data_IF_516338925338
#
_entry.id   IF_516338925338
#
_cell.length_a   1.000
_cell.length_b   1.000
_cell.length_c   1.000
_cell.angle_alpha   90.00
_cell.angle_beta   90.00
_cell.angle_gamma   90.00
#
_symmetry.space_group_name_H-M   'P 1'
#
loop_
_entity.id
_entity.type
_entity.pdbx_description
1 polymer ?
#
# COMPACT_ATOMS: atom_id res chain seq x y z
N UNK A 1 55.71 -10.79 54.17
CA UNK A 1 54.34 -11.12 54.07
C UNK A 1 53.68 -11.59 55.46
N UNK A 2 52.76 -10.74 55.63
CA UNK A 2 52.19 -11.27 57.29
C UNK A 2 50.51 -12.16 56.83
N UNK A 3 50.45 -13.08 57.93
CA UNK A 3 49.72 -13.94 57.75
C UNK A 3 48.21 -13.43 57.58
N UNK A 4 47.10 -13.81 56.73
CA UNK A 4 45.61 -13.73 56.89
C UNK A 4 45.29 -14.74 58.47
N UNK A 5 44.59 -13.87 59.09
CA UNK A 5 44.06 -14.73 60.35
C UNK A 5 43.21 -15.28 60.03
N UNK A 6 43.59 -16.60 59.61
CA UNK A 6 41.93 -17.63 59.76
C UNK A 6 41.33 -17.79 61.33
N UNK A 7 40.40 -18.19 61.13
CA UNK A 7 39.46 -18.26 62.33
C UNK A 7 39.92 -19.30 62.85
N UNK A 8 40.56 -19.69 63.76
CA UNK A 8 41.15 -20.84 64.15
C UNK A 8 40.69 -21.63 65.25
N UNK A 9 39.80 -20.65 66.20
CA UNK A 9 38.61 -21.56 67.57
C UNK A 9 37.57 -21.46 67.13
N UNK A 10 36.89 -21.48 66.19
CA UNK A 10 35.76 -21.63 66.24
C UNK A 10 35.57 -22.72 65.22
N UNK A 11 34.77 -24.25 65.61
CA UNK A 11 34.76 -24.82 64.42
C UNK A 11 33.45 -24.80 63.86
N UNK A 12 33.26 -23.40 63.60
CA UNK A 12 32.18 -22.55 62.43
C UNK A 12 33.06 -22.55 61.05
N UNK A 13 32.60 -23.66 59.97
CA UNK A 13 33.00 -23.39 58.77
C UNK A 13 32.47 -22.19 58.10
N UNK A 14 32.39 -20.67 57.84
CA UNK A 14 32.38 -19.92 57.77
C UNK A 14 31.83 -19.99 56.10
N UNK A 15 33.06 -20.44 55.35
CA UNK A 15 32.87 -20.36 53.86
C UNK A 15 31.55 -21.03 53.79
N UNK A 16 31.01 -22.43 54.23
CA UNK A 16 30.16 -23.37 53.92
C UNK A 16 28.53 -22.74 54.57
N UNK A 17 28.57 -21.28 55.55
CA UNK A 17 27.65 -20.90 55.89
C UNK A 17 27.49 -19.80 54.82
N UNK A 18 28.49 -19.17 54.69
CA UNK A 18 28.50 -17.93 53.47
C UNK A 18 27.71 -18.72 52.17
N UNK A 19 28.58 -20.09 52.00
CA UNK A 19 27.43 -20.54 50.23
C UNK A 19 26.12 -20.69 51.01
N UNK A 20 26.02 -21.45 52.53
CA UNK A 20 24.93 -21.48 52.38
C UNK A 20 23.63 -20.37 51.95
N UNK A 21 23.59 -19.43 52.62
CA UNK A 21 23.50 -18.45 52.52
C UNK A 21 23.06 -17.63 50.92
N UNK A 22 23.93 -17.74 50.69
CA UNK A 22 23.86 -17.55 49.12
C UNK A 22 23.17 -18.67 47.99
N UNK A 23 23.47 -19.65 48.29
CA UNK A 23 22.42 -20.53 47.98
C UNK A 23 20.64 -20.20 48.00
N UNK A 24 20.51 -20.08 49.06
CA UNK A 24 19.15 -19.46 49.44
C UNK A 24 18.90 -18.05 48.82
N UNK A 25 20.03 -17.03 48.78
CA UNK A 25 19.64 -15.97 48.17
C UNK A 25 18.76 -16.24 45.96
N UNK A 26 19.99 -16.85 45.87
CA UNK A 26 20.33 -17.89 44.57
C UNK A 26 18.45 -18.35 43.94
N UNK A 27 18.21 -19.70 45.24
CA UNK A 27 17.20 -19.79 45.50
C UNK A 27 15.70 -18.74 45.09
N UNK A 28 15.55 -17.93 45.69
CA UNK A 28 14.85 -16.78 45.81
C UNK A 28 14.82 -15.85 44.36
N UNK A 29 16.17 -15.72 43.85
CA UNK A 29 16.19 -15.24 42.74
C UNK A 29 15.77 -16.06 41.50
N UNK A 30 16.09 -17.61 41.63
CA UNK A 30 15.60 -18.18 40.69
C UNK A 30 13.85 -18.34 40.56
N UNK A 31 13.07 -18.10 41.97
CA UNK A 31 11.69 -18.10 41.86
C UNK A 31 11.19 -17.23 41.11
N UNK A 32 11.92 -15.86 41.51
CA UNK A 32 11.62 -14.69 40.92
C UNK A 32 11.86 -14.42 39.57
N UNK A 33 12.81 -15.56 38.80
CA UNK A 33 13.23 -15.55 37.16
C UNK A 33 11.82 -16.54 36.53
N UNK A 34 11.79 -17.17 37.45
CA UNK A 34 10.37 -18.43 37.25
C UNK A 34 9.15 -17.55 37.15
N UNK A 35 8.65 -16.73 37.86
CA UNK A 35 7.37 -15.66 38.17
C UNK A 35 7.69 -14.73 36.60
N UNK A 36 8.63 -14.22 36.53
CA UNK A 36 8.49 -13.49 35.35
C UNK A 36 8.62 -14.42 34.23
N UNK A 37 9.46 -15.24 34.36
CA UNK A 37 9.36 -15.96 32.70
C UNK A 37 7.51 -16.69 32.45
N UNK A 38 7.00 -17.09 33.63
CA UNK A 38 5.54 -17.30 33.38
C UNK A 38 4.65 -15.90 33.07
N UNK A 39 5.23 -14.65 33.86
CA UNK A 39 4.22 -13.51 33.57
C UNK A 39 4.53 -13.27 31.95
N UNK A 40 5.93 -13.61 31.57
CA UNK A 40 6.19 -13.43 29.77
C UNK A 40 5.40 -13.94 29.27
N UNK A 41 5.08 -15.02 29.37
CA UNK A 41 4.87 -16.49 28.91
C UNK A 41 2.92 -15.74 28.43
N UNK A 42 2.55 -15.68 29.62
CA UNK A 42 0.90 -15.07 29.69
C UNK A 42 0.83 -14.13 29.28
N UNK A 43 1.77 -13.05 28.98
CA UNK A 43 1.53 -11.55 28.10
C UNK A 43 1.53 -11.67 26.60
N UNK A 44 2.23 -12.92 26.17
CA UNK A 44 2.88 -13.21 24.82
C UNK A 44 1.61 -14.32 24.82
N UNK A 45 0.64 -14.98 25.35
CA UNK A 45 -0.66 -15.76 24.86
C UNK A 45 -1.54 -14.51 24.97
N UNK A 46 -1.85 -13.96 25.46
CA UNK A 46 -2.98 -12.55 25.69
C UNK A 46 -2.33 -11.72 24.26
N UNK A 47 -1.10 -11.04 23.76
CA UNK A 47 -0.87 -10.67 23.13
C UNK A 47 -1.78 -11.40 21.35
N UNK A 48 -0.96 -12.79 21.57
CA UNK A 48 -1.53 -13.92 20.40
C UNK A 48 -3.23 -13.50 20.41
N UNK A 49 -3.73 -13.70 21.37
CA UNK A 49 -5.13 -13.62 21.00
C UNK A 49 -5.48 -12.11 20.67
N UNK A 50 -5.25 -11.18 21.34
CA UNK A 50 -5.53 -9.87 20.89
C UNK A 50 -5.11 -9.35 19.21
N UNK A 51 -4.15 -10.19 18.83
CA UNK A 51 -3.99 -9.93 17.32
C UNK A 51 -5.00 -10.86 16.80
N UNK A 52 -5.21 -12.03 16.82
CA UNK A 52 -6.32 -13.14 16.30
C UNK A 52 -7.63 -11.92 16.77
N UNK A 53 -7.65 -11.48 17.42
CA UNK A 53 -9.30 -11.05 17.89
C UNK A 53 -9.28 -9.25 16.89
N UNK A 54 -8.18 -8.80 16.84
CA UNK A 54 -7.94 -8.11 15.54
C UNK A 54 -8.32 -8.17 14.35
N UNK A 55 -7.49 -8.93 14.63
CA UNK A 55 -7.85 -9.66 12.77
C UNK A 55 -9.00 -10.07 12.43
N UNK A 56 -10.05 -10.85 13.13
CA UNK A 56 -11.26 -11.41 13.25
C UNK A 56 -12.33 -9.97 12.82
N UNK A 57 -12.08 -8.89 13.69
CA UNK A 57 -12.22 -7.89 13.86
C UNK A 57 -12.55 -6.90 12.25
N UNK A 58 -11.36 -6.96 11.75
CA UNK A 58 -10.48 -5.94 10.86
C UNK A 58 -11.68 -6.83 9.70
N UNK A 59 -11.81 -8.20 9.50
CA UNK A 59 -12.77 -8.99 8.57
C UNK A 59 -13.73 -9.14 8.78
N UNK A 60 -14.36 -9.07 9.57
CA UNK A 60 -15.62 -8.87 9.74
C UNK A 60 -16.51 -7.30 9.69
N UNK A 61 -15.57 -6.48 9.80
CA UNK A 61 -15.57 -5.32 9.50
C UNK A 61 -15.88 -4.79 7.84
N UNK A 62 -14.82 -5.71 7.10
CA UNK A 62 -14.67 -5.73 5.65
C UNK A 62 -16.26 -6.13 5.44
N UNK A 63 -16.55 -7.21 5.68
CA UNK A 63 -17.70 -8.05 5.52
C UNK A 63 -18.95 -7.45 6.01
N UNK A 64 -19.15 -6.25 6.57
CA UNK A 64 -19.90 -5.36 7.28
C UNK A 64 -20.44 -4.35 6.01
N UNK A 65 -19.60 -4.13 5.50
CA UNK A 65 -19.72 -2.80 4.20
C UNK A 65 -20.72 -2.46 3.62
N UNK A 66 -21.22 -1.88 2.87
CA UNK A 66 -22.09 -1.86 1.96
C UNK A 66 -21.41 -1.31 0.70
N UNK A 67 -20.60 -0.44 0.72
CA UNK A 67 -19.63 -0.43 -0.54
C UNK A 67 -18.37 -1.79 -0.36
N UNK A 68 -18.16 -1.94 -1.73
CA UNK A 68 -17.14 -2.60 -1.89
C UNK A 68 -17.33 -3.65 -1.22
N UNK A 69 -18.57 -4.64 -0.75
CA UNK A 69 -18.72 -5.99 -0.22
C UNK A 69 -18.40 -6.94 -1.05
N UNK A 70 -17.15 -8.08 -0.58
CA UNK A 70 -17.22 -9.61 -1.35
C UNK A 70 -17.80 -9.90 -1.56
N UNK A 71 -18.60 -10.08 -0.53
CA UNK A 71 -20.17 -10.90 -0.83
C UNK A 71 -21.09 -10.33 -2.01
N UNK A 72 -21.10 -9.45 -2.57
CA UNK A 72 -21.94 -8.09 -3.66
C UNK A 72 -21.48 -8.20 -4.62
N UNK A 73 -20.37 -8.42 -5.12
CA UNK A 73 -18.75 -8.24 -6.04
C UNK A 73 -19.52 -9.29 -7.06
N UNK A 74 -20.15 -8.35 -8.15
CA UNK A 74 -20.40 -9.37 -9.40
C UNK A 74 -19.14 -9.30 -10.37
N UNK A 75 -19.13 -10.43 -11.24
CA UNK A 75 -18.17 -10.94 -12.32
C UNK A 75 -18.59 -11.01 -13.35
N UNK A 76 -17.87 -10.36 -14.21
CA UNK A 76 -18.46 -10.09 -15.58
C UNK A 76 -17.49 -11.37 -16.60
N UNK A 77 -18.45 -11.95 -17.45
CA UNK A 77 -17.30 -12.70 -18.66
C UNK A 77 -17.93 -12.24 -19.76
N UNK A 78 -16.77 -12.04 -20.55
CA UNK A 78 -16.98 -11.72 -22.68
C UNK A 78 -17.02 -12.89 -22.94
N UNK A 79 -17.98 -13.19 -23.85
CA UNK A 79 -17.27 -13.84 -24.45
C UNK A 79 -16.17 -14.18 -25.73
N UNK A 80 -15.95 -12.89 -26.46
CA UNK A 80 -15.17 -12.06 -26.63
C UNK A 80 -14.09 -11.27 -25.97
N UNK A 81 -13.16 -11.39 -25.07
CA UNK A 81 -12.02 -10.50 -24.19
C UNK A 81 -11.51 -9.47 -25.34
N UNK A 82 -11.17 -10.09 -26.43
CA UNK A 82 -10.14 -8.85 -27.67
C UNK A 82 -10.97 -8.00 -28.05
N UNK A 83 -12.37 -8.47 -28.31
CA UNK A 83 -13.10 -7.23 -29.16
C UNK A 83 -13.43 -6.47 -27.36
N UNK A 84 -14.79 -6.75 -26.33
CA UNK A 84 -14.76 -6.08 -25.38
C UNK A 84 -14.52 -6.46 -23.75
N UNK A 85 -13.89 -5.42 -23.22
CA UNK A 85 -13.68 -5.93 -21.87
C UNK A 85 -14.88 -5.22 -21.02
N UNK A 86 -15.76 -5.31 -19.72
CA UNK A 86 -16.27 -4.85 -18.83
C UNK A 86 -16.07 -5.12 -17.77
N UNK A 87 -16.38 -3.66 -16.58
CA UNK A 87 -16.23 -4.61 -14.92
C UNK A 87 -18.08 -4.18 -14.80
N UNK A 88 -17.97 -4.95 -13.58
CA UNK A 88 -19.25 -4.48 -12.60
C UNK A 88 -19.09 -3.85 -11.88
N UNK A 89 -20.01 -2.96 -11.21
CA UNK A 89 -19.33 -2.55 -10.13
C UNK A 89 -20.24 -3.20 -8.67
N UNK A 90 -20.87 -2.70 -7.76
CA UNK A 90 -21.76 -3.35 -6.93
C UNK A 90 -22.85 -2.51 -7.05
N UNK A 91 -23.41 -1.55 -7.87
CA UNK A 91 -24.42 -1.22 -8.11
C UNK A 91 -25.18 -1.82 -9.51
N UNK A 92 -24.74 -2.68 -10.16
CA UNK A 92 -24.72 -3.18 -11.74
C UNK A 92 -25.50 -4.46 -11.33
N UNK A 93 -26.67 -4.69 -12.35
CA UNK A 93 -27.71 -5.81 -12.35
C UNK A 93 -27.06 -6.65 -12.86
N UNK A 94 -27.63 -7.79 -12.31
CA UNK A 94 -27.00 -9.55 -12.76
C UNK A 94 -27.80 -9.37 -13.98
N UNK A 95 -27.66 -9.64 -14.78
CA UNK A 95 -27.94 -10.05 -16.63
C UNK A 95 -27.01 -10.28 -17.32
N UNK A 96 -27.74 -11.34 -18.50
CA UNK A 96 -26.88 -11.64 -19.34
C UNK A 96 -26.95 -10.57 -20.73
N UNK A 97 -26.41 -9.32 -20.98
CA UNK A 97 -25.87 -8.76 -21.89
C UNK A 97 -25.69 -9.04 -23.31
N UNK A 98 -26.51 -8.62 -24.50
CA UNK A 98 -25.95 -8.98 -25.83
C UNK A 98 -25.62 -7.17 -26.56
N UNK A 99 -24.05 -7.30 -27.28
CA UNK A 99 -23.88 -6.61 -27.36
C UNK A 99 -23.03 -6.81 -29.21
N UNK A 100 -23.15 -5.43 -29.86
CA UNK A 100 -22.94 -5.95 -31.11
C UNK A 100 -22.08 -4.84 -31.33
N UNK A 101 -20.75 -4.39 -31.33
CA UNK A 101 -19.66 -3.51 -31.99
C UNK A 101 -19.79 -3.32 -33.42
N UNK A 102 -20.45 -2.19 -33.53
CA UNK A 102 -20.49 -2.11 -35.21
C UNK A 102 -19.04 -0.75 -35.59
N UNK A 103 -18.39 0.33 -34.62
CA UNK A 103 -17.57 0.70 -34.96
C UNK A 103 -16.72 0.93 -33.78
N UNK A 104 -14.84 0.98 -33.96
CA UNK A 104 -14.63 1.63 -32.69
C UNK A 104 -13.98 3.38 -32.83
N UNK A 105 -14.20 3.43 -31.75
CA UNK A 105 -13.98 5.38 -31.52
C UNK A 105 -12.65 5.67 -32.03
N UNK A 106 -12.21 6.32 -32.65
CA UNK A 106 -11.17 7.00 -33.62
C UNK A 106 -10.59 8.39 -33.15
N UNK A 107 -9.30 8.74 -33.00
CA UNK A 107 -8.88 9.91 -32.96
C UNK A 107 -9.31 10.62 -34.30
N UNK A 108 -9.87 11.66 -33.83
CA UNK A 108 -9.49 13.10 -35.25
C UNK A 108 -8.39 13.46 -35.52
N UNK A 109 -7.16 13.25 -36.36
CA UNK A 109 -6.18 13.65 -36.67
C UNK A 109 -6.27 14.53 -38.28
N UNK A 110 -5.52 16.10 -38.12
CA UNK A 110 -5.31 16.85 -39.25
C UNK A 110 -3.73 16.77 -39.56
N UNK A 111 -3.31 16.40 -40.54
CA UNK A 111 -1.99 16.62 -41.04
C UNK A 111 -2.03 17.59 -41.90
N UNK A 112 -1.07 18.79 -41.72
CA UNK A 112 -0.82 19.80 -42.51
C UNK A 112 -0.20 19.21 -43.62
N UNK A 113 -0.02 19.72 -44.80
CA UNK A 113 1.36 19.74 -46.18
C UNK A 113 2.83 19.90 -45.18
N UNK A 114 3.32 18.93 -46.14
CA UNK A 114 4.82 18.42 -45.56
C UNK A 114 5.74 20.54 -46.04
N UNK A 115 6.25 20.13 -44.58
CA UNK A 115 7.52 21.25 -44.81
C UNK A 115 8.64 20.55 -45.07
N UNK A 116 9.78 21.56 -45.26
CA UNK A 116 11.50 21.29 -45.87
C UNK A 116 11.92 21.07 -44.30
N UNK A 117 11.60 21.65 -43.19
CA UNK A 117 12.38 21.68 -42.09
C UNK A 117 11.62 22.19 -40.67
N UNK A 118 11.89 22.12 -39.86
CA UNK A 118 11.12 21.89 -38.97
C UNK A 118 11.34 23.65 -38.37
N UNK A 119 12.39 24.47 -38.87
CA UNK A 119 12.33 26.52 -38.81
C UNK A 119 11.35 26.98 -40.08
N UNK A 120 10.78 25.63 -40.94
CA UNK A 120 10.51 26.68 -42.05
C UNK A 120 9.45 27.44 -41.20
N UNK A 121 9.36 28.59 -42.40
CA UNK A 121 8.52 29.83 -41.87
C UNK A 121 6.88 29.56 -41.86
N UNK A 122 6.37 30.05 -41.26
CA UNK A 122 4.75 29.49 -41.30
C UNK A 122 3.49 30.89 -41.78
N UNK A 123 2.86 30.94 -42.47
CA UNK A 123 2.09 32.28 -42.18
C UNK A 123 0.99 32.57 -40.69
N UNK A 124 1.64 34.18 -40.71
CA UNK A 124 1.05 34.70 -39.59
C UNK A 124 -0.59 34.95 -39.80
N UNK A 125 -0.70 34.69 -38.67
CA UNK A 125 -2.69 34.87 -38.49
C UNK A 125 -3.22 34.26 -37.26
N UNK A 126 -4.62 33.75 -37.17
CA UNK A 126 -5.80 33.38 -36.08
C UNK A 126 -5.76 32.13 -37.18
N UNK A 127 -5.34 30.90 -35.69
CA UNK A 127 -5.72 29.67 -36.10
C UNK A 127 -6.76 29.51 -35.08
N UNK A 128 -8.01 28.86 -35.64
CA UNK A 128 -9.67 28.77 -34.59
C UNK A 128 -9.44 26.93 -34.54
N UNK A 129 -9.61 26.64 -33.18
CA UNK A 129 -9.69 25.10 -33.20
C UNK A 129 -10.64 24.99 -32.11
N UNK A 130 -11.77 24.32 -32.72
CA UNK A 130 -12.78 23.84 -31.96
C UNK A 130 -13.13 22.48 -31.94
N UNK A 131 -13.20 21.68 -30.69
CA UNK A 131 -13.65 20.56 -30.53
C UNK A 131 -15.08 20.25 -30.03
N UNK A 132 -15.36 19.74 -30.92
CA UNK A 132 -17.74 19.14 -31.21
C UNK A 132 -17.93 20.82 -31.16
N UNK A 133 -18.72 20.86 -30.08
CA UNK A 133 -19.55 21.63 -29.79
C UNK A 133 -19.35 22.64 -29.07
N UNK A 134 -18.46 22.86 -28.40
CA UNK A 134 -17.49 23.70 -27.57
C UNK A 134 -17.38 25.00 -27.84
N UNK A 135 -16.64 25.99 -27.58
CA UNK A 135 -16.46 27.01 -28.26
C UNK A 135 -14.69 27.24 -28.70
N UNK A 136 -14.71 27.83 -29.73
CA UNK A 136 -13.73 27.87 -30.68
C UNK A 136 -12.42 28.84 -29.48
N UNK A 137 -10.97 27.64 -29.67
CA UNK A 137 -9.98 28.27 -28.96
C UNK A 137 -9.52 28.91 -29.84
N UNK A 138 -8.95 30.16 -29.99
CA UNK A 138 -8.04 31.18 -30.37
C UNK A 138 -6.17 31.17 -30.70
N UNK A 139 -5.98 30.39 -31.71
CA UNK A 139 -4.30 30.36 -31.31
C UNK A 139 -3.70 31.55 -32.53
N UNK A 140 -2.71 32.45 -32.26
CA UNK A 140 -2.32 33.63 -33.15
C UNK A 140 -0.94 33.25 -33.00
N UNK A 141 -0.66 33.27 -34.42
CA UNK A 141 0.44 33.02 -34.84
C UNK A 141 0.70 34.63 -35.32
N UNK A 142 2.05 34.95 -34.54
CA UNK A 142 2.87 36.25 -34.79
C UNK A 142 4.31 36.20 -35.24
N UNK A 143 4.95 36.96 -35.33
CA UNK A 143 6.56 36.75 -35.20
C UNK A 143 7.30 35.67 -34.58
N UNK A 144 7.26 35.75 -33.32
CA UNK A 144 8.03 35.35 -32.13
C UNK A 144 7.49 33.50 -32.47
N UNK A 145 6.69 33.29 -33.13
CA UNK A 145 6.40 31.77 -33.12
C UNK A 145 5.90 30.81 -34.54
N UNK A 146 6.22 31.75 -35.71
CA UNK A 146 5.97 31.49 -36.85
C UNK A 146 6.84 30.28 -37.58
N UNK A 147 7.02 29.36 -36.74
CA UNK A 147 8.02 28.44 -37.51
C UNK A 147 7.14 26.92 -36.76
N UNK A 148 7.39 26.04 -37.38
CA UNK A 148 6.57 24.38 -37.16
C UNK A 148 6.63 24.46 -35.65
N UNK A 149 8.15 24.72 -34.72
CA UNK A 149 8.65 24.19 -33.60
C UNK A 149 8.13 25.31 -32.95
N UNK A 150 7.70 26.05 -33.13
CA UNK A 150 6.86 27.59 -32.36
C UNK A 150 5.70 27.59 -32.35
N UNK A 151 4.87 27.07 -33.14
CA UNK A 151 3.46 26.45 -33.12
C UNK A 151 3.35 25.73 -32.37
N UNK A 152 4.19 24.06 -32.12
CA UNK A 152 3.21 23.22 -31.89
C UNK A 152 4.07 23.42 -29.92
N UNK A 153 5.01 24.31 -29.56
CA UNK A 153 5.48 24.28 -28.28
C UNK A 153 4.31 25.43 -27.46
#
# INVERSE_FOLDING_TARGET
MPIKIDGVVSGLNTDSIVTGLLNIQKQQLDRMALRKNNIQLRQTAFKAIETKVLSLRADAGVLSRNTNNPLTRLSVTASNKEAISATATAAATAGVYRLTVNSTAQTHQVASQGFEDADSQISQGTLEVRLGAGEPELITIDGNNNTLSGLAS
#
